data_IF_687786435952
#
_entry.id   IF_687786435952
#
_cell.length_a   1.000
_cell.length_b   1.000
_cell.length_c   1.000
_cell.angle_alpha   90.00
_cell.angle_beta   90.00
_cell.angle_gamma   90.00
#
_symmetry.space_group_name_H-M   'P 1'
#
loop_
_entity.id
_entity.type
_entity.pdbx_description
1 polymer ?
#
# COMPACT_ATOMS: atom_id res chain seq x y z
N UNK A 1 -25.69 13.42 -5.13
CA UNK A 1 -25.64 14.81 -6.31
C UNK A 1 -25.70 14.40 -7.56
N UNK A 2 -26.97 14.80 -8.12
CA UNK A 2 -27.77 14.43 -9.84
C UNK A 2 -26.44 14.40 -10.85
N UNK A 3 -26.02 13.13 -11.21
CA UNK A 3 -25.15 13.10 -12.60
C UNK A 3 -25.17 13.93 -13.43
N UNK A 4 -26.35 14.35 -14.16
CA UNK A 4 -26.39 15.71 -14.99
C UNK A 4 -26.37 16.25 -14.50
N UNK A 5 -26.49 17.15 -13.22
CA UNK A 5 -26.19 18.57 -12.66
C UNK A 5 -24.82 18.74 -13.03
N UNK A 6 -23.85 17.39 -11.85
CA UNK A 6 -22.35 17.30 -11.83
C UNK A 6 -21.82 17.27 -13.02
N UNK A 7 -22.13 16.47 -14.41
CA UNK A 7 -21.58 17.03 -15.84
C UNK A 7 -21.38 18.58 -16.27
N UNK A 8 -22.81 18.94 -15.68
CA UNK A 8 -22.89 20.21 -16.61
C UNK A 8 -22.06 21.25 -15.79
N UNK A 9 -21.94 21.34 -14.32
CA UNK A 9 -21.23 21.90 -13.78
C UNK A 9 -19.62 21.65 -14.76
N UNK A 10 -19.26 20.80 -14.29
CA UNK A 10 -18.02 20.04 -15.10
C UNK A 10 -17.69 20.74 -16.25
N UNK A 11 -18.43 20.28 -17.24
CA UNK A 11 -18.25 21.37 -18.61
C UNK A 11 -18.57 22.76 -19.06
N UNK A 12 -19.38 23.35 -17.78
CA UNK A 12 -18.98 24.53 -17.68
C UNK A 12 -18.00 25.18 -16.85
N UNK A 13 -16.82 24.34 -16.20
CA UNK A 13 -15.58 25.08 -15.27
C UNK A 13 -14.94 25.55 -16.47
N UNK A 14 -14.16 26.76 -16.51
CA UNK A 14 -13.47 27.56 -17.24
C UNK A 14 -12.15 26.83 -16.88
N UNK A 15 -11.45 25.60 -17.80
CA UNK A 15 -9.88 25.14 -17.44
C UNK A 15 -9.24 26.03 -18.03
N UNK A 16 -9.21 26.84 -18.89
CA UNK A 16 -7.31 27.86 -19.40
C UNK A 16 -7.84 27.62 -20.67
N UNK A 17 -6.27 27.39 -20.84
CA UNK A 17 -6.43 27.05 -22.91
C UNK A 17 -6.95 25.97 -23.35
N UNK A 18 -8.01 25.20 -22.58
CA UNK A 18 -8.49 23.48 -22.92
C UNK A 18 -9.67 24.07 -24.18
N UNK A 19 -9.15 23.37 -25.52
CA UNK A 19 -10.02 23.29 -26.72
C UNK A 19 -11.30 22.92 -26.17
N UNK A 20 -12.83 23.38 -27.14
CA UNK A 20 -13.71 22.46 -27.39
C UNK A 20 -13.65 20.99 -27.41
N UNK A 21 -12.59 20.49 -28.83
CA UNK A 21 -12.06 19.01 -29.06
C UNK A 21 -11.27 18.40 -27.91
N UNK A 22 -10.37 18.89 -26.71
CA UNK A 22 -10.05 18.66 -25.60
C UNK A 22 -11.17 18.13 -24.41
N UNK A 23 -12.26 19.06 -24.75
CA UNK A 23 -13.75 18.99 -23.50
C UNK A 23 -14.50 18.29 -23.80
N UNK A 24 -14.31 17.91 -25.37
CA UNK A 24 -15.15 16.86 -25.72
C UNK A 24 -14.29 14.89 -25.26
N UNK A 25 -13.55 15.00 -25.49
CA UNK A 25 -12.42 13.92 -25.26
C UNK A 25 -12.99 13.27 -24.16
N UNK A 26 -13.60 14.52 -23.06
CA UNK A 26 -13.92 13.93 -21.85
C UNK A 26 -12.63 14.08 -20.57
N UNK A 27 -12.76 14.28 -19.27
CA UNK A 27 -12.22 14.89 -18.19
C UNK A 27 -11.85 13.09 -17.70
N UNK A 28 -10.42 12.86 -18.30
CA UNK A 28 -9.52 11.57 -17.56
C UNK A 28 -9.12 12.08 -16.30
N UNK A 29 -9.44 11.19 -15.11
CA UNK A 29 -8.40 11.18 -13.96
C UNK A 29 -7.49 10.51 -13.93
N UNK A 30 -6.15 10.60 -14.21
CA UNK A 30 -5.15 9.67 -14.25
C UNK A 30 -4.46 9.47 -13.01
N UNK A 31 -3.75 8.51 -12.44
CA UNK A 31 -2.81 8.53 -11.52
C UNK A 31 -1.27 8.48 -12.11
N UNK A 32 -0.15 9.01 -11.60
CA UNK A 32 0.90 8.74 -11.99
C UNK A 32 2.37 8.83 -10.80
N UNK A 33 3.02 7.85 -11.23
CA UNK A 33 4.03 7.94 -10.29
C UNK A 33 5.06 8.87 -10.84
N UNK A 34 5.49 9.82 -10.57
CA UNK A 34 6.78 10.56 -10.55
C UNK A 34 7.64 10.46 -10.18
N UNK A 35 8.92 10.16 -10.33
CA UNK A 35 9.95 10.23 -9.97
C UNK A 35 11.07 11.46 -9.48
N UNK A 36 12.19 11.38 -8.87
CA UNK A 36 13.92 12.26 -8.86
C UNK A 36 14.28 11.58 -8.29
N UNK A 37 15.62 11.50 -8.99
CA UNK A 37 16.53 11.11 -8.57
C UNK A 37 18.06 12.61 -8.20
N UNK A 38 18.87 12.16 -7.40
CA UNK A 38 19.84 12.50 -6.07
C UNK A 38 21.17 11.84 -6.07
N UNK A 39 22.38 12.28 -6.22
CA UNK A 39 23.52 11.73 -6.08
C UNK A 39 24.00 11.81 -4.52
N UNK A 40 23.59 13.07 -3.99
CA UNK A 40 24.04 13.47 -2.98
C UNK A 40 22.78 13.79 -1.62
N UNK A 41 21.62 13.57 -1.99
CA UNK A 41 20.47 14.04 -1.72
C UNK A 41 20.14 14.91 -1.18
N UNK A 42 20.66 16.15 -1.82
CA UNK A 42 19.90 17.63 -1.46
C UNK A 42 20.17 18.44 -2.89
N UNK A 43 20.92 17.96 -4.15
CA UNK A 43 20.47 18.28 -5.59
C UNK A 43 19.31 17.15 -6.18
N UNK A 44 18.27 17.33 -6.50
CA UNK A 44 17.15 16.75 -7.26
C UNK A 44 16.56 17.27 -8.32
N UNK A 45 16.83 16.49 -9.55
CA UNK A 45 16.65 16.26 -10.57
C UNK A 45 14.79 15.40 -10.91
N UNK A 46 14.17 16.42 -11.59
CA UNK A 46 12.94 15.12 -11.52
C UNK A 46 13.29 14.67 -12.96
N UNK A 47 12.57 13.57 -13.12
CA UNK A 47 12.25 12.92 -14.06
C UNK A 47 11.44 13.59 -15.03
N UNK A 48 11.47 13.22 -16.55
CA UNK A 48 11.14 14.10 -17.39
C UNK A 48 9.62 13.59 -17.37
N UNK A 49 9.65 12.05 -17.49
CA UNK A 49 8.35 11.10 -17.66
C UNK A 49 8.10 10.50 -16.11
N UNK A 50 6.77 9.93 -16.26
CA UNK A 50 6.50 9.44 -14.75
C UNK A 50 7.36 8.10 -14.83
N UNK A 51 7.23 7.73 -13.97
CA UNK A 51 8.12 5.72 -13.36
C UNK A 51 6.81 5.25 -14.11
N UNK A 52 5.85 4.96 -13.84
CA UNK A 52 4.97 4.41 -14.63
C UNK A 52 3.82 5.44 -14.38
N UNK A 53 2.50 4.96 -15.28
CA UNK A 53 1.42 5.73 -15.23
C UNK A 53 0.00 4.26 -14.92
N UNK A 54 -0.41 4.82 -13.90
CA UNK A 54 -1.47 3.80 -13.49
C UNK A 54 -2.38 3.71 -13.95
N UNK A 55 -2.76 4.68 -14.93
CA UNK A 55 -4.09 4.98 -15.82
C UNK A 55 -5.40 5.45 -14.66
N UNK A 56 -6.32 4.67 -14.25
CA UNK A 56 -7.27 4.93 -13.97
C UNK A 56 -7.53 4.19 -12.68
N UNK A 57 -6.22 3.05 -12.17
CA UNK A 57 -5.66 2.91 -11.33
C UNK A 57 -6.08 3.59 -9.78
N UNK A 58 -6.31 2.97 -8.62
CA UNK A 58 -6.68 3.92 -7.85
C UNK A 58 -4.86 3.61 -6.42
N UNK A 59 -4.15 4.44 -6.70
CA UNK A 59 -3.12 4.57 -6.19
C UNK A 59 -3.12 5.79 -4.94
N UNK A 60 -2.42 5.69 -3.77
CA UNK A 60 -2.45 6.56 -2.92
C UNK A 60 -0.97 7.31 -2.24
N UNK A 61 -0.93 7.85 -1.56
CA UNK A 61 0.35 8.18 -0.75
C UNK A 61 0.83 7.53 -0.09
N UNK A 62 2.25 7.53 0.00
CA UNK A 62 2.98 6.21 0.52
C UNK A 62 3.54 5.25 -0.12
N UNK A 63 4.46 5.71 -1.65
CA UNK A 63 5.44 4.76 -2.26
C UNK A 63 6.82 4.81 -1.66
N UNK A 64 6.64 3.47 -1.74
CA UNK A 64 9.23 3.29 -1.57
C UNK A 64 9.25 2.79 -3.05
N UNK A 65 10.25 2.52 -3.10
CA UNK A 65 11.00 2.15 -4.28
C UNK A 65 12.66 2.39 -3.80
N UNK A 66 12.83 0.40 -3.99
CA UNK A 66 14.02 0.23 -3.66
C UNK A 66 14.38 -0.53 -4.87
N UNK A 67 15.95 -0.54 -4.85
CA UNK A 67 17.00 -1.59 -5.38
C UNK A 67 17.14 -2.51 -4.72
N UNK A 68 16.49 -3.95 -5.09
CA UNK A 68 16.65 -5.53 -5.07
C UNK A 68 18.09 -6.12 -5.58
N UNK A 69 19.01 -6.26 -4.43
CA UNK A 69 20.42 -6.62 -5.51
C UNK A 69 20.11 -8.56 -5.50
N UNK A 70 18.88 -9.35 -4.76
CA UNK A 70 18.66 -10.13 -5.03
C UNK A 70 17.54 -10.93 -6.99
N UNK A 71 16.97 -9.79 -6.76
CA UNK A 71 16.29 -9.90 -7.92
C UNK A 71 17.15 -8.76 -9.40
N UNK A 72 18.06 -8.13 -9.17
CA UNK A 72 18.47 -6.95 -9.81
C UNK A 72 17.37 -6.42 -10.60
N UNK A 73 16.52 -5.59 -9.57
CA UNK A 73 15.77 -5.16 -9.98
C UNK A 73 15.11 -3.78 -9.36
N UNK A 74 15.00 -2.83 -9.93
CA UNK A 74 13.65 -1.59 -8.79
C UNK A 74 12.63 -2.54 -8.47
N UNK A 75 12.43 -2.47 -7.09
CA UNK A 75 10.86 -2.82 -6.52
C UNK A 75 10.63 -1.58 -6.01
N UNK A 76 9.05 -1.66 -6.11
CA UNK A 76 8.16 -0.17 -5.49
C UNK A 76 7.16 -0.90 -4.77
N UNK A 77 7.01 -0.67 -3.91
CA UNK A 77 5.64 -0.70 -3.16
C UNK A 77 4.71 0.27 -2.86
N UNK A 78 3.10 0.16 -3.31
CA UNK A 78 2.79 1.51 -3.50
C UNK A 78 1.47 1.44 -2.69
N UNK A 79 1.11 2.52 -2.54
CA UNK A 79 -0.71 2.13 -1.46
C UNK A 79 -1.36 2.53 -2.54
N UNK A 80 -2.26 1.21 -2.47
CA UNK A 80 -3.53 1.51 -3.47
C UNK A 80 -4.73 1.08 -2.61
N UNK A 81 -5.96 1.13 -3.63
CA UNK A 81 -7.20 0.36 -3.27
C UNK A 81 -7.98 -0.63 -4.14
N UNK A 82 -8.09 -1.81 -3.34
CA UNK A 82 -9.37 -2.39 -4.03
C UNK A 82 -10.73 -2.12 -3.05
N UNK A 83 -11.81 -2.31 -3.80
CA UNK A 83 -13.45 -2.40 -3.13
C UNK A 83 -13.21 -1.14 -1.94
N UNK A 84 -13.31 -0.59 -1.85
CA UNK A 84 -12.65 0.99 -0.77
C UNK A 84 -12.17 0.48 0.57
N UNK A 85 -11.41 -0.21 0.37
CA UNK A 85 -10.02 -1.06 1.08
C UNK A 85 -8.62 -0.89 0.78
N UNK A 86 -7.71 -0.04 1.38
CA UNK A 86 -6.05 0.15 1.04
C UNK A 86 -5.54 -1.25 1.29
N UNK A 87 -4.29 -1.46 0.42
CA UNK A 87 -3.68 -2.50 0.35
C UNK A 87 -2.51 -2.07 0.38
N UNK A 88 -1.23 -3.17 -0.05
CA UNK A 88 -0.27 -2.50 -0.61
C UNK A 88 -0.15 -3.45 -2.40
N UNK A 89 0.32 -2.29 -3.26
CA UNK A 89 0.62 -3.08 -4.55
C UNK A 89 2.41 -3.18 -4.80
N UNK A 90 3.05 -3.84 -5.98
CA UNK A 90 4.22 -4.07 -5.86
C UNK A 90 4.08 -3.72 -7.32
N UNK A 91 5.27 -3.20 -7.71
CA UNK A 91 5.68 -2.93 -9.36
C UNK A 91 7.33 -3.45 -9.20
N UNK A 92 7.86 -4.01 -9.97
CA UNK A 92 9.11 -3.94 -10.29
C UNK A 92 9.51 -3.51 -11.94
N UNK A 93 11.10 -3.60 -11.88
CA UNK A 93 11.49 -2.74 -13.71
C UNK A 93 13.02 -2.85 -13.23
N UNK A 94 14.07 -3.26 -14.34
CA UNK A 94 15.23 -2.97 -14.53
C UNK A 94 16.05 -1.62 -14.36
N UNK A 95 15.15 -0.67 -14.65
CA UNK A 95 15.07 0.36 -14.27
C UNK A 95 14.36 1.37 -13.69
N UNK A 96 15.34 2.11 -12.56
CA UNK A 96 13.80 2.63 -11.98
C UNK A 96 12.82 4.01 -12.69
N UNK A 97 13.48 4.34 -13.59
CA UNK A 97 12.51 5.62 -14.72
C UNK A 97 11.17 4.53 -15.13
N UNK A 98 11.38 3.60 -15.45
CA UNK A 98 10.40 2.47 -16.01
C UNK A 98 10.07 1.50 -15.31
N UNK A 99 8.89 1.08 -14.69
CA UNK A 99 8.30 0.43 -13.86
C UNK A 99 7.17 -0.59 -14.44
N UNK A 100 6.82 -1.39 -14.29
CA UNK A 100 5.79 -2.65 -15.10
C UNK A 100 4.80 -1.80 -13.98
N UNK A 101 3.65 -2.59 -14.38
CA UNK A 101 1.70 -1.99 -14.01
C UNK A 101 2.07 -2.97 -12.58
N UNK A 102 1.45 -1.82 -11.64
CA UNK A 102 1.49 -2.22 -9.74
C UNK A 102 0.56 -3.54 -9.74
N UNK A 103 0.54 -4.47 -9.39
CA UNK A 103 0.14 -5.44 -8.88
C UNK A 103 -0.84 -5.47 -7.41
N UNK A 104 -1.84 -5.96 -6.70
CA UNK A 104 -1.39 -6.11 -5.10
C UNK A 104 -0.69 -7.41 -5.13
N UNK A 105 -0.17 -7.14 -3.97
CA UNK A 105 1.01 -8.23 -2.95
C UNK A 105 0.41 -8.13 -1.73
N UNK A 106 0.00 -7.44 -1.13
CA UNK A 106 -0.28 -7.59 0.39
C UNK A 106 -1.71 -7.02 0.31
N UNK A 107 -3.04 -7.85 0.49
CA UNK A 107 -4.25 -7.10 1.21
C UNK A 107 -5.31 -7.69 2.17
N UNK A 108 -5.45 -7.04 2.94
CA UNK A 108 -6.70 -7.11 3.94
C UNK A 108 -7.10 -8.77 3.38
N UNK A 109 -7.52 -9.73 4.43
CA UNK A 109 -8.06 -10.85 3.94
C UNK A 109 -9.47 -11.40 5.06
N UNK A 110 -9.22 -12.89 4.81
CA UNK A 110 -11.07 -12.78 6.28
C UNK A 110 -10.54 -12.66 7.29
N UNK A 111 -9.66 -12.58 7.71
CA UNK A 111 -9.10 -12.52 8.85
C UNK A 111 -8.91 -11.30 9.91
N UNK A 112 -9.00 -10.24 8.74
CA UNK A 112 -8.87 -8.96 9.21
C UNK A 112 -10.31 -8.27 9.47
N UNK A 113 -10.43 -7.26 10.47
CA UNK A 113 -11.73 -7.01 10.41
C UNK A 113 -12.12 -5.74 9.25
N UNK A 114 -13.43 -6.05 9.28
CA UNK A 114 -14.04 -4.96 8.26
C UNK A 114 -13.48 -3.97 7.82
N UNK A 115 -13.18 -3.27 9.07
CA UNK A 115 -12.73 -1.46 9.06
C UNK A 115 -11.24 -1.56 8.96
N UNK A 116 -10.41 -2.83 8.80
CA UNK A 116 -8.56 -2.45 8.84
C UNK A 116 -8.16 -2.17 7.41
N UNK A 117 -7.37 -1.04 7.19
CA UNK A 117 -6.63 -1.36 6.19
C UNK A 117 -5.34 -1.36 6.40
N UNK A 118 -4.32 -2.28 5.16
CA UNK A 118 -3.01 -2.04 5.25
C UNK A 118 -2.61 -0.84 4.74
N UNK A 119 -2.31 0.35 5.75
CA UNK A 119 -2.24 1.77 5.56
C UNK A 119 -0.54 2.33 4.64
N UNK A 120 0.28 1.48 5.26
CA UNK A 120 1.50 1.80 4.42
C UNK A 120 2.57 0.29 4.74
N UNK A 121 3.54 -0.28 3.66
CA UNK A 121 3.98 -1.31 3.46
C UNK A 121 5.22 -1.28 4.61
N UNK A 122 6.03 -0.06 5.15
CA UNK A 122 6.99 0.05 5.44
C UNK A 122 8.01 -1.07 5.54
N UNK A 123 8.60 -1.58 3.98
CA UNK A 123 9.56 -2.55 3.44
C UNK A 123 10.65 -2.37 4.07
N UNK A 124 11.40 -3.09 4.25
CA UNK A 124 13.01 -3.43 4.67
C UNK A 124 13.62 -4.58 4.94
N UNK A 125 14.47 -4.96 4.00
CA UNK A 125 15.86 -5.77 3.49
C UNK A 125 16.19 -6.62 4.56
N UNK A 126 15.72 -7.98 5.31
CA UNK A 126 16.42 -8.50 6.54
C UNK A 126 18.21 -8.85 5.79
N UNK A 127 18.94 -8.53 6.77
CA UNK A 127 20.07 -8.85 6.72
C UNK A 127 20.78 -10.38 6.65
N UNK A 128 21.47 -10.70 5.49
CA UNK A 128 21.99 -11.76 5.29
C UNK A 128 22.46 -12.00 4.11
N UNK A 129 22.37 -13.30 3.59
CA UNK A 129 23.13 -13.98 2.02
C UNK A 129 21.95 -14.33 1.44
N UNK A 130 20.46 -15.00 2.35
CA UNK A 130 19.47 -15.51 1.83
C UNK A 130 18.52 -14.63 1.67
N UNK A 131 17.78 -14.67 0.67
CA UNK A 131 16.73 -12.79 0.19
C UNK A 131 16.24 -13.37 1.51
N UNK A 132 15.36 -12.62 2.10
CA UNK A 132 14.59 -12.31 3.01
C UNK A 132 13.84 -11.20 3.53
N UNK A 133 12.81 -11.19 3.03
CA UNK A 133 12.13 -9.75 3.15
C UNK A 133 10.84 -9.68 4.33
N UNK A 134 10.96 -8.24 4.90
CA UNK A 134 10.49 -7.84 5.96
C UNK A 134 9.38 -6.26 5.45
N UNK A 135 8.31 -6.55 6.04
CA UNK A 135 7.01 -5.30 5.92
C UNK A 135 6.66 -5.23 7.61
N UNK A 136 6.76 -3.70 7.58
CA UNK A 136 6.12 -3.70 9.01
C UNK A 136 4.83 -3.08 8.28
N UNK A 137 4.01 -3.44 8.36
CA UNK A 137 2.63 -2.60 8.04
C UNK A 137 1.94 -2.10 8.97
N UNK A 138 1.69 -0.33 8.84
CA UNK A 138 0.24 -0.15 9.69
C UNK A 138 -0.75 -0.02 9.01
N UNK A 139 -1.45 -1.36 9.97
CA UNK A 139 -2.91 -1.51 10.22
C UNK A 139 -3.81 0.13 10.77
N UNK A 140 -4.59 0.59 10.00
CA UNK A 140 -5.47 1.37 10.49
C UNK A 140 -6.80 1.01 10.70
N UNK A 141 -7.38 1.14 11.92
CA UNK A 141 -8.32 0.84 11.83
C UNK A 141 -9.69 2.04 12.25
N UNK A 142 -10.57 2.00 11.12
CA UNK A 142 -11.00 3.11 10.25
C UNK A 142 -12.10 4.00 11.58
N UNK A 143 -12.91 2.67 11.87
CA UNK A 143 -13.92 2.91 13.29
C UNK A 143 -13.25 3.83 14.30
N UNK A 144 -12.65 2.92 14.92
CA UNK A 144 -11.31 3.61 16.32
C UNK A 144 -10.54 4.63 15.70
N UNK A 145 -10.37 5.02 14.30
CA UNK A 145 -9.12 6.41 13.89
C UNK A 145 -7.99 5.70 14.89
N UNK A 146 -7.25 4.82 15.04
CA UNK A 146 -6.38 3.94 15.79
C UNK A 146 -5.24 3.23 14.53
N UNK A 147 -4.03 3.39 14.76
CA UNK A 147 -2.98 2.81 14.14
C UNK A 147 -2.11 1.81 15.00
N UNK A 148 -2.07 0.58 14.16
CA UNK A 148 -0.96 -0.34 14.99
C UNK A 148 -0.06 -0.77 13.68
N UNK A 149 0.96 -1.76 14.04
CA UNK A 149 2.52 -2.07 13.76
C UNK A 149 2.30 -3.51 13.16
N UNK A 150 2.03 -4.15 12.29
CA UNK A 150 2.42 -5.81 12.51
C UNK A 150 3.59 -5.85 11.47
N UNK A 151 3.56 -7.32 11.67
CA UNK A 151 4.65 -8.03 10.52
C UNK A 151 4.14 -8.75 9.51
N UNK A 152 5.02 -8.11 8.40
CA UNK A 152 4.73 -9.06 7.19
C UNK A 152 5.69 -9.51 6.60
N UNK A 153 5.84 -11.18 6.27
CA UNK A 153 7.14 -11.64 5.98
C UNK A 153 6.77 -12.02 4.45
N UNK A 154 8.32 -12.04 3.50
CA UNK A 154 8.31 -12.63 2.47
C UNK A 154 9.48 -13.31 1.89
N UNK A 155 9.53 -14.77 1.27
CA UNK A 155 10.81 -15.21 0.85
C UNK A 155 11.16 -14.77 -0.81
N UNK A 156 10.23 -14.71 -1.08
CA UNK A 156 10.72 -14.26 -2.94
C UNK A 156 10.08 -12.75 -3.25
N UNK A 157 9.68 -12.10 -2.46
CA UNK A 157 9.43 -10.35 -1.98
C UNK A 157 8.38 -10.20 -3.03
N UNK A 158 7.71 -11.60 -3.63
CA UNK A 158 6.49 -11.13 -3.95
C UNK A 158 4.79 -11.69 -3.56
N UNK A 159 4.86 -12.98 -2.50
CA UNK A 159 4.16 -13.64 -2.07
C UNK A 159 4.54 -13.26 -0.42
N UNK A 160 3.75 -12.14 0.13
CA UNK A 160 3.17 -12.13 1.75
C UNK A 160 2.15 -12.81 2.61
N UNK A 161 3.10 -12.72 3.88
CA UNK A 161 2.21 -13.35 4.77
C UNK A 161 2.31 -12.65 6.35
N UNK A 162 1.24 -12.29 6.85
CA UNK A 162 1.59 -11.83 8.39
C UNK A 162 1.35 -12.68 9.36
N UNK A 163 2.67 -13.48 9.69
CA UNK A 163 2.00 -14.96 10.44
C UNK A 163 1.46 -14.49 11.96
N UNK A 164 1.77 -13.11 12.12
CA UNK A 164 1.25 -12.67 13.63
C UNK A 164 0.55 -11.55 13.32
N UNK A 165 -1.33 -11.57 13.97
CA UNK A 165 -1.86 -10.46 13.24
C UNK A 165 -2.05 -9.61 14.66
N UNK A 166 -1.23 -9.41 15.53
CA UNK A 166 -0.89 -8.58 16.59
C UNK A 166 0.15 -7.60 16.63
N UNK A 167 -0.32 -6.72 17.30
CA UNK A 167 0.90 -5.25 17.45
C UNK A 167 2.17 -5.76 17.84
N UNK A 168 2.82 -5.67 16.61
CA UNK A 168 4.53 -5.69 17.53
C UNK A 168 4.64 -4.45 18.81
N UNK A 169 4.31 -3.64 18.65
CA UNK A 169 4.04 -2.55 19.77
C UNK A 169 2.59 -2.57 20.25
N UNK A 170 1.81 -2.76 21.54
CA UNK A 170 0.34 -2.21 21.46
C UNK A 170 0.76 -0.76 22.09
N UNK A 171 -0.51 -0.17 21.31
CA UNK A 171 -1.38 0.34 22.85
C UNK A 171 -2.47 -0.65 22.89
N UNK A 172 -2.58 -1.20 24.28
CA UNK A 172 -3.45 -1.82 24.77
C UNK A 172 -4.25 -1.42 24.70
N UNK A 173 -5.22 -2.13 23.58
CA UNK A 173 -6.72 -1.66 23.39
C UNK A 173 -7.38 -1.75 25.07
N UNK A 174 -8.03 -0.93 25.41
CA UNK A 174 -8.50 -1.15 26.51
C UNK A 174 -9.91 -2.19 26.19
N UNK A 175 -9.63 -3.45 26.75
CA UNK A 175 -10.53 -4.74 26.19
C UNK A 175 -12.16 -4.05 26.55
N UNK A 176 -12.79 -4.32 25.53
CA UNK A 176 -14.25 -4.09 25.04
C UNK A 176 -14.42 -5.44 26.09
N UNK A 177 -14.52 -5.56 26.97
CA UNK A 177 -15.11 -7.01 28.07
C UNK A 177 -15.79 -8.00 27.02
N UNK A 178 -15.15 -8.49 26.54
CA UNK A 178 -15.65 -10.16 25.92
C UNK A 178 -16.28 -11.04 27.51
N UNK A 179 -17.96 -10.93 27.47
CA UNK A 179 -18.01 -12.11 28.47
C UNK A 179 -17.12 -13.09 28.62
N UNK A 180 -16.88 -13.26 29.78
CA UNK A 180 -15.83 -14.49 30.17
C UNK A 180 -17.00 -15.58 29.85
N UNK A 181 -16.66 -16.60 28.89
CA UNK A 181 -16.88 -17.91 28.97
C UNK A 181 -15.57 -19.22 29.53
N UNK A 182 -16.09 -19.23 30.56
CA UNK A 182 -15.95 -20.57 31.05
C UNK A 182 -14.20 -21.40 30.51
N UNK A 183 -13.26 -21.43 31.75
CA UNK A 183 -12.60 -22.46 32.03
C UNK A 183 -12.37 -23.39 31.00
N UNK A 184 -11.12 -23.79 30.83
CA UNK A 184 -11.05 -25.20 30.58
C UNK A 184 -9.40 -25.24 30.85
N UNK A 185 -8.65 -25.01 31.83
CA UNK A 185 -7.37 -25.37 31.58
C UNK A 185 -7.32 -27.09 32.13
N UNK A 186 -6.96 -27.95 31.12
CA UNK A 186 -6.34 -29.14 32.03
C UNK A 186 -4.58 -29.09 31.61
N UNK A 187 -4.21 -28.41 32.85
CA UNK A 187 -2.91 -28.79 33.10
C UNK A 187 -2.68 -30.25 32.45
N UNK A 188 -1.96 -31.03 31.73
CA UNK A 188 -0.49 -32.58 32.44
C UNK A 188 0.90 -31.85 31.80
N UNK A 189 1.58 -31.82 33.01
CA UNK A 189 3.39 -31.97 32.83
C UNK A 189 3.44 -33.21 33.39
N UNK A 190 4.84 -33.93 31.99
CA UNK A 190 5.31 -34.98 32.63
C UNK A 190 5.18 -36.10 32.63
N UNK A 191 5.84 -36.95 31.51
CA UNK A 191 6.75 -37.44 32.06
C UNK A 191 7.44 -38.75 30.83
N UNK A 192 9.26 -38.81 30.88
CA UNK A 192 9.54 -39.09 29.61
C UNK A 192 10.04 -38.47 28.47
#
# INVERSE_FOLDING_TARGET
>A
MDSARFKALLAARDLGDVSAGEKAQGIEIRQQLLGATSADGIHWHNLSAPVFDAGATQLDTHNLCIYDPHQDQYVAYLRGHIDRRRLVRRASGPQFESLADPHPCLLPDPLDALDDDIYNPCYTPYPGTQPRYLMFPSIYHRIASTVDVQLAVSRDNHQWIRPFRQPIRGNVRPALRQPESHRCQRHLAAAF
#
